data_IF_041192994624
#
_entry.id   IF_041192994624
#
_cell.length_a   1.000
_cell.length_b   1.000
_cell.length_c   1.000
_cell.angle_alpha   90.00
_cell.angle_beta   90.00
_cell.angle_gamma   90.00
#
_symmetry.space_group_name_H-M   'P 1'
#
loop_
_entity.id
_entity.type
_entity.pdbx_description
1 polymer ?
#
# COMPACT_ATOMS: atom_id res chain seq x y z
N UNK A 1 3.52 -2.47 -10.24
CA UNK A 1 3.42 -2.45 -9.07
C UNK A 1 3.76 -3.71 -8.55
N UNK A 2 4.73 -4.11 -7.77
CA UNK A 2 4.68 -5.49 -6.84
C UNK A 2 3.76 -5.80 -6.23
N UNK A 3 2.90 -6.91 -6.73
CA UNK A 3 2.40 -7.81 -5.28
C UNK A 3 2.68 -7.89 -4.16
N UNK A 4 1.99 -7.32 -3.02
CA UNK A 4 2.80 -7.55 -1.65
C UNK A 4 2.70 -9.10 -1.65
N UNK A 5 2.19 -10.15 -2.48
CA UNK A 5 2.24 -11.13 -1.54
C UNK A 5 3.11 -11.73 -2.63
N UNK A 6 4.07 -11.24 -3.78
CA UNK A 6 4.93 -11.35 -4.16
C UNK A 6 6.33 -10.98 -4.07
N UNK A 7 6.13 -10.14 -3.27
CA UNK A 7 7.09 -9.53 -2.03
C UNK A 7 7.13 -10.66 -0.70
N UNK A 8 6.23 -10.62 -0.17
CA UNK A 8 6.31 -11.53 0.47
C UNK A 8 6.80 -13.35 0.72
N UNK A 9 6.33 -13.73 -0.81
CA UNK A 9 7.33 -15.16 -1.27
C UNK A 9 8.67 -14.84 -1.51
N UNK A 10 8.88 -13.88 -2.31
CA UNK A 10 10.34 -13.65 -2.30
C UNK A 10 11.36 -13.63 -1.18
N UNK A 11 10.94 -13.10 0.14
CA UNK A 11 11.10 -12.56 1.21
C UNK A 11 11.14 -14.14 1.78
N UNK A 12 11.23 -15.32 1.53
CA UNK A 12 10.10 -16.00 2.50
C UNK A 12 11.02 -17.35 1.60
N UNK A 13 11.45 -17.51 0.17
CA UNK A 13 11.92 -18.57 -0.76
C UNK A 13 13.09 -19.34 0.19
N UNK A 14 14.18 -18.46 0.60
CA UNK A 14 14.78 -19.29 1.12
C UNK A 14 14.69 -19.75 2.84
N UNK A 15 13.57 -19.76 2.75
CA UNK A 15 13.64 -20.14 4.48
C UNK A 15 12.08 -21.13 4.32
N UNK A 16 11.59 -21.46 3.49
CA UNK A 16 10.01 -22.78 3.18
C UNK A 16 10.39 -23.38 3.87
N UNK A 17 11.82 -24.61 3.62
CA UNK A 17 12.00 -25.33 4.06
C UNK A 17 12.61 -25.54 5.37
N UNK A 18 12.60 -24.43 5.99
CA UNK A 18 13.17 -24.60 7.84
C UNK A 18 11.81 -25.27 8.31
N UNK A 19 12.46 -25.87 9.53
CA UNK A 19 11.73 -26.22 10.74
C UNK A 19 10.28 -25.27 10.97
N UNK A 20 8.94 -25.31 11.18
CA UNK A 20 8.31 -24.34 11.55
C UNK A 20 8.63 -22.98 12.46
N UNK A 21 9.37 -23.90 14.07
CA UNK A 21 9.68 -22.55 14.32
C UNK A 21 11.11 -21.54 14.35
N UNK A 22 11.45 -22.06 13.51
CA UNK A 22 12.71 -21.42 13.17
C UNK A 22 11.79 -20.66 11.80
N UNK A 23 11.22 -21.19 10.61
CA UNK A 23 10.34 -20.20 9.80
C UNK A 23 9.71 -19.29 10.17
N UNK A 24 9.11 -19.44 11.79
CA UNK A 24 8.11 -18.24 12.41
C UNK A 24 9.51 -17.45 13.07
N UNK A 25 10.39 -17.53 13.17
CA UNK A 25 11.42 -16.57 13.79
C UNK A 25 11.87 -15.49 12.81
N UNK A 26 12.25 -16.63 11.81
CA UNK A 26 12.69 -15.88 10.60
C UNK A 26 11.69 -14.46 10.08
N UNK A 27 10.26 -15.01 9.85
CA UNK A 27 9.09 -14.09 9.78
C UNK A 27 9.53 -13.04 10.59
N UNK A 28 9.20 -13.17 12.01
CA UNK A 28 8.80 -12.16 13.04
C UNK A 28 10.12 -11.70 13.05
N UNK A 29 11.55 -12.01 12.86
CA UNK A 29 12.65 -11.00 12.45
C UNK A 29 12.27 -9.88 11.37
N UNK A 30 12.20 -10.55 10.07
CA UNK A 30 12.03 -9.88 9.30
C UNK A 30 10.43 -8.43 9.83
N UNK A 31 9.27 -9.12 10.07
CA UNK A 31 8.69 -8.10 10.36
C UNK A 31 8.88 -6.62 11.49
N UNK A 32 9.48 -7.50 12.40
CA UNK A 32 9.66 -6.18 13.27
C UNK A 32 10.95 -5.28 12.57
N UNK A 33 11.85 -5.93 11.79
CA UNK A 33 13.01 -5.09 11.07
C UNK A 33 12.03 -4.00 9.88
N UNK A 34 11.05 -4.34 9.45
CA UNK A 34 10.30 -3.48 8.46
C UNK A 34 9.50 -2.54 9.47
N UNK A 35 8.46 -3.09 10.27
CA UNK A 35 7.90 -2.44 11.46
C UNK A 35 8.77 -0.87 11.76
N UNK A 36 9.89 -1.16 12.10
CA UNK A 36 10.98 -0.01 12.61
C UNK A 36 11.03 0.84 11.66
N UNK A 37 11.62 -0.02 10.83
CA UNK A 37 12.30 0.90 9.19
C UNK A 37 11.33 1.96 8.71
N UNK A 38 9.83 1.51 8.77
CA UNK A 38 8.41 2.41 8.68
C UNK A 38 8.29 3.64 9.48
N UNK A 39 8.68 2.89 10.59
CA UNK A 39 8.43 3.79 11.83
C UNK A 39 9.68 4.61 11.82
N UNK A 40 10.70 4.60 11.52
CA UNK A 40 11.43 5.74 11.28
C UNK A 40 11.26 6.27 10.05
N UNK A 41 10.98 6.22 8.83
CA UNK A 41 10.09 7.09 7.56
C UNK A 41 9.06 7.82 8.25
N UNK A 42 7.72 6.96 8.82
CA UNK A 42 6.99 7.92 9.12
C UNK A 42 7.61 9.03 10.17
N UNK A 43 8.18 8.96 11.04
CA UNK A 43 8.89 9.96 11.85
C UNK A 43 9.30 10.99 10.92
N UNK A 44 10.04 10.79 10.33
CA UNK A 44 10.88 11.88 9.50
C UNK A 44 10.23 12.56 8.34
N UNK A 45 9.19 11.99 8.12
CA UNK A 45 7.64 12.60 6.96
C UNK A 45 7.50 14.48 7.40
N UNK A 46 8.15 15.54 6.81
CA UNK A 46 7.45 16.97 6.78
C UNK A 46 6.35 17.09 6.44
N UNK A 47 6.13 16.63 5.28
CA UNK A 47 5.11 17.05 4.82
C UNK A 47 3.45 16.13 4.93
N UNK A 48 2.30 16.66 4.39
CA UNK A 48 1.06 16.15 5.49
C UNK A 48 0.90 14.76 5.01
N UNK A 49 0.90 14.27 3.63
CA UNK A 49 0.71 12.52 2.91
C UNK A 49 2.20 12.11 3.02
N UNK A 50 1.92 10.43 3.12
CA UNK A 50 2.95 9.79 2.94
C UNK A 50 3.77 9.68 1.19
N UNK A 51 4.67 9.88 1.75
CA UNK A 51 5.89 10.33 0.52
C UNK A 51 5.42 9.90 -1.10
N UNK A 52 5.03 8.51 -0.95
CA UNK A 52 4.45 7.95 -2.08
C UNK A 52 3.25 8.69 -2.61
N UNK A 53 2.26 9.15 -2.04
CA UNK A 53 1.24 9.99 -1.89
C UNK A 53 1.46 11.41 -2.78
N UNK A 54 2.46 12.13 -1.77
CA UNK A 54 2.95 13.11 -2.01
C UNK A 54 3.37 13.64 -3.22
N UNK A 55 4.09 12.31 -4.21
CA UNK A 55 4.88 12.51 -5.25
C UNK A 55 3.81 12.19 -6.35
N UNK A 56 2.57 12.07 -6.33
CA UNK A 56 1.27 11.36 -6.78
C UNK A 56 0.44 12.57 -6.93
N UNK A 57 0.59 13.64 -6.10
CA UNK A 57 -0.11 14.16 -5.88
C UNK A 57 0.18 15.81 -6.07
N UNK A 58 1.23 16.31 -6.57
CA UNK A 58 2.13 17.09 -6.60
C UNK A 58 2.11 17.64 -7.72
N UNK A 59 2.34 16.94 -8.92
CA UNK A 59 1.75 16.92 -10.33
C UNK A 59 0.51 17.49 -10.64
N UNK A 60 -0.25 17.17 -10.08
CA UNK A 60 -1.54 17.59 -10.02
C UNK A 60 -2.16 18.87 -10.03
N UNK A 61 -1.71 19.75 -8.78
CA UNK A 61 -1.51 21.21 -8.82
C UNK A 61 -1.25 22.08 -9.48
N UNK A 62 -0.28 21.24 -9.90
CA UNK A 62 0.01 22.43 -11.52
C UNK A 62 -1.07 22.44 -12.49
N UNK A 63 -0.87 20.92 -12.96
CA UNK A 63 -1.99 20.57 -14.08
C UNK A 63 -3.61 21.54 -13.49
N UNK A 64 -4.00 21.80 -12.25
CA UNK A 64 -5.20 22.52 -11.57
C UNK A 64 -5.41 23.53 -12.25
N UNK A 65 -3.93 24.72 -12.39
CA UNK A 65 -3.90 26.14 -12.13
C UNK A 65 -4.72 26.76 -13.54
N UNK A 66 -4.23 25.81 -14.46
CA UNK A 66 -4.88 26.08 -15.77
C UNK A 66 -6.80 25.37 -15.89
N UNK A 67 -7.62 24.96 -15.01
CA UNK A 67 -8.86 24.86 -14.95
C UNK A 67 -9.36 26.02 -14.80
N UNK A 68 -10.52 25.98 -14.98
CA UNK A 68 -11.72 27.04 -15.27
C UNK A 68 -13.35 26.49 -13.95
N UNK A 69 -13.57 26.90 -13.15
CA UNK A 69 -14.32 26.35 -12.21
C UNK A 69 -15.84 27.06 -12.17
N UNK A 70 -16.36 26.55 -12.27
CA UNK A 70 -18.29 27.18 -12.28
C UNK A 70 -18.86 26.48 -11.00
N UNK A 71 -19.42 27.28 -9.87
CA UNK A 71 -20.13 26.36 -9.19
C UNK A 71 -21.23 26.40 -9.85
N UNK A 72 -22.34 24.95 -9.21
CA UNK A 72 -23.68 24.74 -9.83
C UNK A 72 -24.55 24.81 -8.73
N UNK A 73 -23.68 24.25 -7.77
CA UNK A 73 -24.64 24.74 -6.16
C UNK A 73 -23.46 24.33 -5.08
N UNK A 74 -24.10 24.61 -3.88
CA UNK A 74 -23.11 24.77 -2.71
C UNK A 74 -22.09 23.73 -2.73
N UNK A 75 -22.08 22.75 -2.95
CA UNK A 75 -21.42 21.26 -3.00
C UNK A 75 -21.10 21.23 -4.03
N UNK A 76 -21.61 21.37 -5.56
CA UNK A 76 -20.92 20.42 -6.61
C UNK A 76 -20.95 21.27 -8.22
N UNK A 77 -19.64 21.50 -8.01
CA UNK A 77 -18.63 22.43 -9.32
C UNK A 77 -18.36 21.55 -10.34
N UNK A 78 -18.83 22.62 -12.03
CA UNK A 78 -18.23 22.26 -13.51
C UNK A 78 -16.61 22.53 -13.66
N UNK A 79 -15.96 22.15 -13.46
CA UNK A 79 -14.51 22.06 -14.17
C UNK A 79 -14.22 21.88 -15.63
N UNK A 80 -13.57 23.20 -16.37
CA UNK A 80 -13.20 23.17 -17.36
C UNK A 80 -11.91 23.22 -17.95
N UNK A 81 -11.28 23.31 -19.12
CA UNK A 81 -10.37 24.14 -19.35
C UNK A 81 -9.10 22.25 -19.60
N UNK A 82 -9.17 21.37 -19.92
CA UNK A 82 -8.30 20.58 -20.41
C UNK A 82 -9.00 19.46 -21.62
N UNK A 83 -8.22 18.11 -21.44
CA UNK A 83 -8.91 17.11 -22.25
C UNK A 83 -10.26 16.47 -22.17
N UNK A 84 -10.09 16.73 -20.69
CA UNK A 84 -11.67 16.16 -19.81
C UNK A 84 -11.93 17.09 -18.95
N UNK A 85 -13.54 17.20 -19.21
CA UNK A 85 -14.07 18.39 -17.95
C UNK A 85 -14.88 16.93 -17.00
N UNK A 86 -14.96 17.68 -16.01
CA UNK A 86 -15.78 16.97 -15.09
C UNK A 86 -16.29 17.82 -13.95
N UNK A 87 -17.33 16.86 -13.52
CA UNK A 87 -18.38 17.78 -11.86
C UNK A 87 -17.88 17.07 -11.09
N UNK A 88 -17.46 17.92 -9.97
CA UNK A 88 -16.28 17.51 -8.54
C UNK A 88 -17.72 17.61 -7.74
N UNK A 89 -18.30 16.80 -6.65
CA UNK A 89 -19.17 17.12 -5.25
C UNK A 89 -18.10 17.05 -4.32
N UNK A 90 -17.77 18.16 -3.59
CA UNK A 90 -16.62 17.92 -2.73
C UNK A 90 -17.30 17.49 -1.54
N UNK A 91 -18.39 17.82 -1.14
CA UNK A 91 -19.00 16.87 0.22
C UNK A 91 -18.67 15.24 0.17
N UNK A 92 -19.55 14.85 -0.84
CA UNK A 92 -19.16 13.20 -1.12
C UNK A 92 -17.57 12.67 -1.52
N UNK A 93 -16.82 13.49 -1.65
CA UNK A 93 -15.79 13.47 -2.16
C UNK A 93 -15.37 12.55 -3.30
N UNK A 94 -16.36 12.82 -4.80
CA UNK A 94 -16.33 12.17 -6.04
C UNK A 94 -16.09 13.02 -6.79
N UNK A 95 -15.53 12.89 -8.30
CA UNK A 95 -15.71 13.17 -9.58
C UNK A 95 -16.08 12.34 -10.55
N UNK A 96 -16.50 12.94 -11.59
CA UNK A 96 -17.00 11.89 -12.85
C UNK A 96 -15.69 11.33 -13.73
N UNK A 97 -14.64 11.72 -13.54
CA UNK A 97 -13.46 11.49 -13.86
C UNK A 97 -12.84 10.08 -14.06
N UNK A 98 -13.64 9.90 -11.90
CA UNK A 98 -13.32 8.46 -11.37
C UNK A 98 -12.02 8.28 -10.86
N UNK A 99 -11.39 9.55 -11.26
CA UNK A 99 -10.05 9.16 -10.11
C UNK A 99 -10.15 9.57 -8.85
N UNK A 100 -11.01 10.35 -8.19
CA UNK A 100 -10.83 10.46 -7.20
C UNK A 100 -11.48 9.69 -6.10
N UNK A 101 -12.51 9.06 -6.88
CA UNK A 101 -13.14 8.17 -6.30
C UNK A 101 -12.56 6.68 -6.07
N UNK A 102 -11.32 6.60 -7.15
CA UNK A 102 -10.48 5.62 -7.07
C UNK A 102 -9.69 5.56 -6.00
N UNK A 103 -9.15 6.29 -6.39
CA UNK A 103 -7.57 6.36 -5.71
C UNK A 103 -7.60 7.24 -4.16
N UNK A 104 -8.79 8.23 -3.59
CA UNK A 104 -8.87 8.39 -2.79
C UNK A 104 -8.39 9.76 -2.42
N UNK A 105 -7.83 9.96 -3.37
CA UNK A 105 -6.79 11.58 -3.68
C UNK A 105 -7.70 12.48 -4.83
N UNK A 106 -7.57 13.48 -4.62
CA UNK A 106 -8.46 14.55 -5.39
C UNK A 106 -7.46 14.45 -6.89
N UNK A 107 -8.39 14.06 -7.12
CA UNK A 107 -8.34 14.59 -9.07
C UNK A 107 -7.47 16.38 -9.79
N UNK A 108 -6.86 16.29 -10.18
CA UNK A 108 -7.30 17.44 -10.98
C UNK A 108 -8.16 18.76 -10.95
N UNK A 109 -9.38 18.04 -11.18
CA UNK A 109 -11.02 18.72 -10.84
C UNK A 109 -11.10 19.33 -9.52
N UNK A 110 -11.05 18.04 -8.42
CA UNK A 110 -11.02 18.62 -7.00
C UNK A 110 -10.27 19.65 -6.45
N UNK A 111 -8.61 19.65 -7.17
CA UNK A 111 -7.86 20.71 -6.32
C UNK A 111 -8.33 21.64 -6.99
N UNK A 112 -8.67 21.81 -8.80
CA UNK A 112 -8.92 23.06 -9.25
C UNK A 112 -10.34 23.95 -8.49
N UNK A 113 -11.39 22.99 -7.54
CA UNK A 113 -13.12 22.75 -7.46
C UNK A 113 -12.63 23.62 -5.86
N UNK A 114 -11.25 22.89 -5.54
CA UNK A 114 -10.76 22.98 -3.73
C UNK A 114 -9.91 24.29 -3.53
N UNK A 115 -9.60 25.05 -4.96
CA UNK A 115 -9.00 26.22 -4.83
C UNK A 115 -10.06 27.77 -4.94
N UNK A 116 -10.76 27.40 -5.68
CA UNK A 116 -12.32 27.90 -6.41
C UNK A 116 -12.96 28.03 -4.66
N UNK A 117 -13.60 26.96 -4.15
CA UNK A 117 -14.13 26.97 -2.96
C UNK A 117 -13.60 27.50 -1.83
N UNK A 118 -11.95 27.46 -1.95
CA UNK A 118 -11.22 27.98 -0.74
C UNK A 118 -11.10 27.07 0.33
N UNK A 119 -11.09 25.82 0.16
CA UNK A 119 -10.82 24.45 0.66
C UNK A 119 -9.40 23.97 0.39
N UNK A 120 -9.17 23.57 1.52
CA UNK A 120 -7.90 22.91 2.25
C UNK A 120 -8.04 21.92 1.28
N UNK A 121 -7.16 21.58 0.14
CA UNK A 121 -7.33 20.48 -1.00
C UNK A 121 -6.83 19.07 0.26
N UNK A 122 -5.87 19.00 0.88
CA UNK A 122 -5.49 18.62 1.99
C UNK A 122 -6.70 17.71 2.83
N UNK A 123 -7.97 18.32 3.29
CA UNK A 123 -8.83 17.60 3.98
C UNK A 123 -10.33 16.87 2.92
N UNK A 124 -9.65 17.03 1.58
CA UNK A 124 -10.34 15.89 0.45
C UNK A 124 -9.51 14.88 0.48
N UNK A 125 -8.40 14.95 1.23
CA UNK A 125 -7.90 13.68 1.05
C UNK A 125 -8.06 12.73 1.96
N UNK A 126 -7.81 11.08 1.43
CA UNK A 126 -8.26 10.00 2.31
C UNK A 126 -7.19 9.79 3.74
N UNK A 127 -8.08 10.21 5.27
CA UNK A 127 -7.28 10.07 6.25
C UNK A 127 -5.97 8.89 6.04
N UNK A 128 -6.27 8.16 5.83
CA UNK A 128 -5.15 6.57 5.54
C UNK A 128 -3.88 6.76 4.80
N UNK A 129 -3.89 7.91 3.64
CA UNK A 129 -2.83 8.71 3.31
C UNK A 129 -2.14 9.71 3.64
N UNK A 130 -2.56 9.96 5.60
CA UNK A 130 -2.04 11.73 5.85
C UNK A 130 -0.76 10.82 6.75
N UNK A 131 0.14 11.63 7.51
CA UNK A 131 1.23 11.63 8.08
C UNK A 131 1.14 10.48 9.58
N UNK A 132 -0.23 11.12 9.85
CA UNK A 132 -0.45 10.96 11.58
C UNK A 132 -0.87 9.25 11.16
N UNK A 133 -1.89 8.65 10.21
CA UNK A 133 -2.56 7.58 9.96
C UNK A 133 -1.32 6.58 9.83
N UNK A 134 -0.05 6.89 9.19
CA UNK A 134 0.93 6.02 8.92
C UNK A 134 1.76 5.84 10.16
N UNK A 135 2.03 6.76 10.76
CA UNK A 135 2.57 7.37 12.18
C UNK A 135 2.10 5.74 13.37
N UNK A 136 0.50 6.40 13.15
CA UNK A 136 -0.09 5.43 14.18
C UNK A 136 0.26 3.89 13.62
N UNK A 137 -0.44 3.47 12.57
CA UNK A 137 -0.04 2.33 11.75
C UNK A 137 1.14 1.52 12.07
N UNK A 138 2.11 1.93 12.31
CA UNK A 138 3.67 1.59 12.91
C UNK A 138 4.10 1.76 14.31
N UNK A 139 3.23 2.62 14.80
CA UNK A 139 3.32 2.87 16.32
C UNK A 139 4.14 1.64 17.24
N UNK A 140 2.85 0.75 17.19
CA UNK A 140 3.02 -0.45 17.86
C UNK A 140 4.53 -1.07 17.46
N UNK A 141 5.15 -1.70 18.86
CA UNK A 141 6.45 -2.49 18.09
C UNK A 141 6.09 -3.90 18.17
N UNK A 142 6.83 -4.82 17.31
CA UNK A 142 6.64 -6.43 17.00
C UNK A 142 7.95 -6.77 17.99
N UNK A 143 7.36 -7.40 19.15
CA UNK A 143 8.27 -7.73 20.07
C UNK A 143 8.76 -9.51 20.05
N UNK A 144 9.98 -9.68 19.93
CA UNK A 144 10.46 -11.34 19.50
C UNK A 144 9.81 -12.39 20.51
N UNK A 145 9.23 -13.45 19.83
CA UNK A 145 9.00 -14.62 20.79
C UNK A 145 9.94 -14.70 21.94
N UNK A 146 9.52 -15.12 23.30
CA UNK A 146 10.14 -15.81 24.13
C UNK A 146 11.12 -16.76 24.16
N UNK A 147 12.13 -17.05 24.29
CA UNK A 147 13.09 -18.08 24.55
C UNK A 147 12.20 -19.58 24.59
N UNK A 148 12.08 -20.55 23.97
CA UNK A 148 11.44 -21.84 24.07
C UNK A 148 11.03 -22.27 25.19
N UNK A 149 12.81 -22.18 25.86
CA UNK A 149 12.44 -22.64 27.60
C UNK A 149 11.56 -21.89 28.55
N UNK A 150 11.08 -20.92 27.61
CA UNK A 150 9.91 -19.45 28.79
C UNK A 150 8.61 -20.11 28.29
N UNK A 151 8.47 -21.37 27.25
CA UNK A 151 6.70 -21.41 26.88
C UNK A 151 6.09 -22.19 27.97
N UNK A 152 4.86 -21.75 27.98
CA UNK A 152 3.58 -22.37 29.27
C UNK A 152 3.01 -23.51 27.92
N UNK A 153 3.90 -24.59 27.66
CA UNK A 153 3.37 -25.64 26.59
C UNK A 153 2.76 -26.58 27.44
N UNK A 154 0.96 -27.40 26.73
CA UNK A 154 0.37 -27.77 27.50
C UNK A 154 0.69 -28.84 27.46
N UNK A 155 0.55 -29.76 28.48
CA UNK A 155 0.91 -31.23 28.51
C UNK A 155 0.60 -32.07 26.99
N UNK A 156 -1.20 -31.89 26.50
CA UNK A 156 -0.54 -32.45 25.30
C UNK A 156 -0.29 -32.29 24.16
N UNK A 157 0.64 -31.22 24.18
CA UNK A 157 1.44 -31.00 23.11
C UNK A 157 2.99 -31.72 23.26
N UNK A 158 3.36 -31.61 24.73
CA UNK A 158 4.59 -32.17 24.78
C UNK A 158 4.87 -33.86 24.39
N UNK A 159 3.62 -34.33 24.78
CA UNK A 159 3.75 -35.65 24.25
C UNK A 159 3.49 -36.36 23.40
N UNK A 160 2.67 -34.79 22.18
CA UNK A 160 2.90 -35.56 20.62
C UNK A 160 4.69 -35.48 20.10
N UNK A 161 4.90 -36.55 19.55
CA UNK A 161 6.24 -36.77 18.59
C UNK A 161 5.58 -36.51 17.18
N UNK A 162 6.13 -35.10 17.04
CA UNK A 162 5.90 -34.86 15.58
C UNK A 162 7.79 -34.74 14.69
N UNK A 163 6.99 -35.97 13.97
CA UNK A 163 8.32 -36.62 12.91
C UNK A 163 8.70 -34.98 11.56
N UNK A 164 9.59 -34.83 11.95
CA UNK A 164 10.41 -33.82 11.04
C UNK A 164 9.83 -34.50 9.57
N UNK A 165 9.11 -33.25 8.71
CA UNK A 165 8.66 -33.70 7.02
C UNK A 165 10.26 -34.32 6.66
N UNK A 166 8.84 -35.48 5.74
CA UNK A 166 10.14 -36.04 4.80
C UNK A 166 10.45 -35.18 3.53
N UNK A 167 11.87 -34.41 3.38
CA UNK A 167 12.20 -33.73 2.47
C UNK A 167 12.48 -34.49 1.26
N UNK A 168 11.10 -34.87 0.47
CA UNK A 168 11.26 -35.56 -0.81
C UNK A 168 12.23 -34.70 -2.06
N UNK A 169 12.94 -35.18 -1.82
CA UNK A 169 14.33 -34.52 -2.97
C UNK A 169 13.20 -34.05 -4.29
N UNK A 170 13.06 -32.71 -4.97
CA UNK A 170 11.90 -32.50 -5.60
C UNK A 170 12.50 -32.47 -7.28
N UNK A 171 12.19 -33.81 -7.41
CA UNK A 171 12.22 -34.48 -9.16
C UNK A 171 12.02 -32.78 -9.88
N UNK A 172 13.02 -33.24 -10.87
CA UNK A 172 13.09 -31.57 -11.81
C UNK A 172 11.42 -31.05 -12.25
N UNK A 173 11.04 -30.16 -12.17
CA UNK A 173 9.71 -29.90 -12.33
C UNK A 173 9.73 -29.73 -13.82
N UNK A 174 8.87 -29.41 -14.60
CA UNK A 174 8.31 -29.21 -15.65
C UNK A 174 9.58 -27.91 -16.36
N UNK A 175 10.34 -28.35 -17.28
CA UNK A 175 10.92 -27.10 -17.66
C UNK A 175 10.63 -25.90 -17.90
N UNK A 176 10.74 -24.50 -17.69
CA UNK A 176 10.27 -23.05 -17.72
C UNK A 176 10.13 -23.15 -19.22
N UNK A 177 9.07 -23.03 -19.93
CA UNK A 177 8.48 -22.79 -21.32
C UNK A 177 8.27 -21.68 -21.35
N UNK A 178 8.85 -20.88 -22.14
CA UNK A 178 8.82 -19.76 -22.69
C UNK A 178 7.38 -19.16 -22.42
N UNK A 179 6.46 -18.05 -22.30
CA UNK A 179 5.35 -17.61 -22.01
C UNK A 179 5.31 -17.34 -23.68
N UNK A 180 4.22 -17.90 -24.30
CA UNK A 180 3.74 -17.31 -25.81
C UNK A 180 3.49 -15.80 -25.47
N UNK A 181 4.20 -14.74 -26.58
CA UNK A 181 3.66 -13.39 -26.30
C UNK A 181 1.94 -13.32 -26.77
N UNK A 182 1.33 -12.80 -25.49
CA UNK A 182 -0.07 -11.90 -26.10
C UNK A 182 0.02 -11.01 -27.38
N UNK A 183 -1.07 -11.64 -28.07
CA UNK A 183 -1.48 -10.61 -29.47
C UNK A 183 -1.48 -8.98 -29.22
N UNK A 184 -0.07 -8.72 -29.84
CA UNK A 184 -0.24 -7.31 -29.56
C UNK A 184 1.95 -7.14 -29.06
N UNK A 185 2.50 -7.98 -28.43
CA UNK A 185 3.57 -7.78 -27.90
C UNK A 185 4.62 -7.82 -28.91
N UNK A 186 4.64 -6.74 -28.94
CA UNK A 186 6.18 -6.70 -30.47
C UNK A 186 7.32 -7.13 -29.52
N UNK A 187 8.09 -7.76 -30.22
CA UNK A 187 9.80 -7.95 -29.56
C UNK A 187 10.72 -6.92 -30.13
N UNK A 188 11.12 -5.85 -29.25
CA UNK A 188 12.17 -5.04 -29.50
C UNK A 188 13.48 -6.29 -29.81
#
# INVERSE_FOLDING_TARGET
MTNMVESLNSMLVNVRDFPYVALLDVIQEKMSKWWNDRRIVAMAITAPLTPSREFKFRPRFAQSNSRHTLQLNPVTYHVKGGELEGVVDIFNKTCTCKEFDIDKLPCVHAIATAHHAQVSVYSLVSPYYTKEYYVLAYGETIYPVGSQSQWDVPNEVTTRVVLPREVKERKRGRPKTSRFSSVGEFRK
#
